data_IF_938446092230
#
_entry.id   IF_938446092230
#
_cell.length_a   1.000
_cell.length_b   1.000
_cell.length_c   1.000
_cell.angle_alpha   90.00
_cell.angle_beta   90.00
_cell.angle_gamma   90.00
#
_symmetry.space_group_name_H-M   'P 1'
#
loop_
_entity.id
_entity.type
_entity.pdbx_description
1 polymer ?
#
# COMPACT_ATOMS: atom_id res chain seq x y z
N UNK A 1 14.25 15.76 46.11
CA UNK A 1 14.06 15.86 44.89
C UNK A 1 12.09 15.46 44.41
N UNK A 2 12.03 15.86 43.75
CA UNK A 2 10.17 15.97 43.22
C UNK A 2 10.52 14.76 42.69
N UNK A 3 9.60 14.20 42.65
CA UNK A 3 9.06 13.11 42.06
C UNK A 3 8.29 13.62 40.64
N UNK A 4 9.25 12.66 39.64
CA UNK A 4 8.78 13.15 38.33
C UNK A 4 6.86 12.54 37.98
N UNK A 5 5.92 12.40 38.19
CA UNK A 5 4.71 12.43 38.04
C UNK A 5 4.53 12.19 36.66
N UNK A 6 4.82 11.08 35.58
CA UNK A 6 4.49 10.69 34.52
C UNK A 6 2.75 10.74 34.37
N UNK A 7 2.07 11.73 34.16
CA UNK A 7 0.27 11.56 34.01
C UNK A 7 0.16 10.47 33.11
N UNK A 8 -0.88 9.72 33.56
CA UNK A 8 -0.62 8.31 32.19
C UNK A 8 -2.14 9.41 31.68
N UNK A 9 -2.54 8.77 30.65
CA UNK A 9 -3.90 9.06 29.51
C UNK A 9 -3.28 10.28 29.26
N UNK A 10 -2.69 10.54 27.79
CA UNK A 10 -3.24 11.12 26.26
C UNK A 10 -3.64 9.88 26.06
N UNK A 11 -5.01 9.58 25.58
CA UNK A 11 -5.59 9.36 24.79
C UNK A 11 -5.19 9.58 23.09
N UNK A 12 -4.12 9.59 22.80
CA UNK A 12 -3.64 9.61 21.02
C UNK A 12 -5.62 9.14 21.01
N UNK A 13 -6.12 10.00 20.41
CA UNK A 13 -7.34 9.58 19.80
C UNK A 13 -6.86 8.73 18.54
N UNK A 14 -7.82 8.25 18.26
CA UNK A 14 -6.98 7.45 17.32
C UNK A 14 -7.62 8.10 15.78
N UNK A 15 -7.18 8.42 14.93
CA UNK A 15 -7.14 9.46 13.92
C UNK A 15 -7.98 8.71 12.89
N UNK A 16 -9.44 8.24 12.97
CA UNK A 16 -10.50 7.47 12.08
C UNK A 16 -10.13 8.48 11.21
N UNK A 17 -8.70 7.91 10.16
CA UNK A 17 -9.17 8.28 8.88
C UNK A 17 -10.45 7.22 7.79
N UNK A 18 -10.74 8.06 6.47
CA UNK A 18 -11.84 7.56 5.72
C UNK A 18 -11.32 6.35 5.24
N UNK A 19 -11.82 5.17 4.31
CA UNK A 19 -11.55 4.22 3.93
C UNK A 19 -10.21 4.86 3.40
N UNK A 20 -9.43 3.71 3.00
CA UNK A 20 -8.04 3.61 2.85
C UNK A 20 -7.78 3.73 1.12
N UNK A 21 -6.99 4.35 0.67
CA UNK A 21 -6.59 4.17 -0.98
C UNK A 21 -5.85 3.30 -0.94
N UNK A 22 -6.71 2.00 -1.56
CA UNK A 22 -5.81 0.92 -1.78
C UNK A 22 -5.43 1.13 -3.18
N UNK A 23 -4.00 0.59 -3.37
CA UNK A 23 -3.10 0.68 -4.14
C UNK A 23 -2.56 -0.75 -4.08
N UNK A 24 -2.66 -1.68 -5.87
CA UNK A 24 -2.07 -2.70 -6.03
C UNK A 24 -0.40 -1.91 -6.72
N UNK A 25 0.26 -3.24 -6.20
CA UNK A 25 1.87 -3.22 -6.78
C UNK A 25 2.39 -4.55 -7.50
N UNK A 26 2.18 -4.47 -8.86
CA UNK A 26 2.65 -5.60 -9.62
C UNK A 26 3.95 -5.23 -10.23
N UNK A 27 4.96 -6.27 -9.50
CA UNK A 27 6.31 -6.53 -10.16
C UNK A 27 6.98 -7.57 -9.17
N UNK A 28 7.80 -8.36 -10.27
CA UNK A 28 8.14 -9.34 -9.82
C UNK A 28 9.62 -9.22 -8.64
N UNK A 29 9.82 -7.92 -8.75
CA UNK A 29 10.99 -7.76 -7.63
C UNK A 29 10.99 -7.56 -6.12
N UNK A 30 11.01 -8.21 -5.37
CA UNK A 30 10.43 -7.91 -3.84
C UNK A 30 10.73 -6.58 -3.53
N UNK A 31 11.42 -6.19 -3.70
CA UNK A 31 12.76 -5.14 -2.91
C UNK A 31 11.81 -3.91 -3.22
N UNK A 32 11.24 -3.78 -4.63
CA UNK A 32 10.61 -2.70 -5.13
C UNK A 32 9.72 -2.35 -4.12
N UNK A 33 8.33 -3.40 -4.29
CA UNK A 33 7.41 -3.61 -3.02
C UNK A 33 7.83 -2.96 -2.02
N UNK A 34 8.74 -3.20 -1.61
CA UNK A 34 9.28 -2.92 0.29
C UNK A 34 9.99 -1.43 0.19
N UNK A 35 10.20 -0.41 -1.19
CA UNK A 35 11.14 0.44 -1.09
C UNK A 35 9.52 1.47 -1.39
N UNK A 36 8.89 0.87 -2.16
CA UNK A 36 7.58 1.55 -2.31
C UNK A 36 6.74 1.80 -0.80
N UNK A 37 6.30 0.49 -0.40
CA UNK A 37 5.21 0.86 0.56
C UNK A 37 6.34 1.81 1.92
N UNK A 38 7.61 1.69 2.01
CA UNK A 38 8.20 2.28 2.53
C UNK A 38 8.27 3.96 2.43
N UNK A 39 8.62 4.39 1.22
CA UNK A 39 8.54 5.78 0.59
C UNK A 39 7.10 6.33 0.93
N UNK A 40 6.29 5.91 1.22
CA UNK A 40 4.76 6.11 0.91
C UNK A 40 4.18 5.62 2.15
N UNK A 41 4.74 5.35 3.10
CA UNK A 41 4.40 4.90 4.50
C UNK A 41 3.24 5.68 5.22
N UNK A 42 3.31 7.07 5.51
CA UNK A 42 2.69 7.97 5.63
C UNK A 42 1.90 9.16 5.11
N UNK A 43 2.32 8.64 3.63
CA UNK A 43 1.52 9.77 2.49
C UNK A 43 0.04 9.79 2.88
N UNK A 44 -0.41 10.75 2.93
CA UNK A 44 -2.15 10.88 3.33
C UNK A 44 -2.52 12.16 1.66
N UNK A 45 -3.50 11.72 1.31
CA UNK A 45 -4.35 12.40 0.08
C UNK A 45 -5.84 12.01 0.21
N UNK A 46 -6.30 13.65 0.24
CA UNK A 46 -7.45 13.83 0.58
C UNK A 46 -8.21 13.23 2.05
N UNK A 47 -7.49 13.67 2.95
CA UNK A 47 -7.48 13.05 4.13
C UNK A 47 -7.31 11.27 4.42
N UNK A 48 -7.05 11.02 3.53
CA UNK A 48 -7.11 9.02 3.62
C UNK A 48 -5.39 8.52 3.26
N UNK A 49 -5.20 7.61 4.09
CA UNK A 49 -3.87 7.21 4.23
C UNK A 49 -4.14 6.05 2.85
N UNK A 50 -2.46 5.41 2.41
CA UNK A 50 -2.71 4.55 1.73
C UNK A 50 -2.42 2.91 2.17
N UNK A 51 -3.22 2.24 2.01
CA UNK A 51 -3.28 0.61 1.74
C UNK A 51 -2.72 -0.33 0.55
N UNK A 52 -1.41 -0.63 0.61
CA UNK A 52 -0.98 -1.06 -0.03
C UNK A 52 -1.14 -3.41 -0.35
N UNK A 53 -1.35 -3.23 -1.84
CA UNK A 53 -1.12 -4.68 -1.97
C UNK A 53 -0.02 -5.47 -3.20
N UNK A 54 0.59 -6.30 -2.78
CA UNK A 54 1.43 -6.97 -3.50
C UNK A 54 1.14 -8.21 -4.30
N UNK A 55 1.17 -8.03 -5.58
CA UNK A 55 1.51 -9.43 -6.42
C UNK A 55 2.73 -9.29 -7.32
N UNK A 56 2.84 -10.50 -8.22
CA UNK A 56 4.56 -10.67 -8.37
C UNK A 56 4.41 -11.10 -10.04
N UNK A 57 3.12 -10.96 -10.34
CA UNK A 57 3.00 -11.77 -11.89
C UNK A 57 1.46 -11.08 -12.35
N UNK A 58 1.36 -11.19 -13.84
CA UNK A 58 0.75 -10.46 -14.68
C UNK A 58 -0.66 -11.29 -14.47
N UNK A 59 -0.62 -12.62 -13.97
CA UNK A 59 -1.77 -13.84 -14.06
C UNK A 59 -2.27 -13.29 -12.49
N UNK A 60 -1.17 -13.17 -11.78
CA UNK A 60 -1.84 -12.94 -10.24
C UNK A 60 -2.30 -11.49 -10.51
N UNK A 61 -1.97 -10.63 -10.59
CA UNK A 61 -2.95 -8.89 -10.57
C UNK A 61 -4.28 -9.29 -11.32
N UNK A 62 -4.55 -10.14 -12.55
CA UNK A 62 -5.89 -10.55 -13.06
C UNK A 62 -6.51 -11.09 -12.10
N UNK A 63 -5.87 -11.70 -11.28
CA UNK A 63 -6.96 -12.83 -10.51
C UNK A 63 -7.36 -12.16 -9.35
N UNK A 64 -6.32 -11.98 -8.60
CA UNK A 64 -6.19 -10.49 -7.42
C UNK A 64 -7.50 -9.51 -7.59
N UNK A 65 -7.33 -8.63 -8.71
CA UNK A 65 -8.61 -7.97 -9.32
C UNK A 65 -9.90 -8.51 -9.67
N UNK A 66 -9.82 -9.53 -10.13
CA UNK A 66 -11.24 -10.49 -10.11
C UNK A 66 -12.10 -10.35 -8.81
N UNK A 67 -10.84 -10.96 -7.74
CA UNK A 67 -11.31 -10.95 -6.45
C UNK A 67 -11.54 -9.82 -5.51
N UNK A 68 -11.24 -8.50 -5.95
CA UNK A 68 -10.32 -7.21 -5.19
C UNK A 68 -11.50 -6.37 -5.23
N UNK A 69 -12.43 -5.50 -5.33
CA UNK A 69 -13.58 -4.34 -5.51
C UNK A 69 -12.71 -2.91 -5.37
N UNK A 70 -12.55 -1.92 -5.81
CA UNK A 70 -11.93 -0.88 -5.24
C UNK A 70 -10.24 -0.62 -4.96
N UNK A 71 -9.63 -1.07 -6.01
CA UNK A 71 -8.53 -0.87 -5.98
C UNK A 71 -8.38 0.56 -7.03
N UNK A 72 -8.10 1.50 -5.93
CA UNK A 72 -7.81 2.91 -6.43
C UNK A 72 -6.60 3.65 -7.57
N UNK A 73 -5.94 2.70 -7.73
CA UNK A 73 -4.51 2.58 -8.39
C UNK A 73 -4.12 1.20 -9.00
N UNK A 74 -3.48 1.10 -9.63
CA UNK A 74 -2.44 -0.02 -9.84
C UNK A 74 -0.83 0.77 -10.32
N UNK A 75 0.33 0.04 -9.49
CA UNK A 75 1.19 0.39 -10.39
C UNK A 75 2.06 -1.13 -10.66
N UNK A 76 1.87 -1.25 -11.92
CA UNK A 76 2.07 -2.07 -12.81
C UNK A 76 3.32 -1.84 -13.80
N UNK A 77 4.51 -2.90 -13.34
CA UNK A 77 5.80 -3.36 -14.10
C UNK A 77 5.23 -3.86 -15.73
N UNK A 78 5.83 -3.30 -16.93
CA UNK A 78 5.69 -4.05 -18.04
C UNK A 78 6.44 -4.98 -18.53
N UNK A 79 7.93 -5.26 -17.73
CA UNK A 79 8.63 -6.25 -18.21
C UNK A 79 8.62 -7.13 -16.15
N UNK A 80 8.03 -7.98 -16.66
CA UNK A 80 8.23 -8.98 -15.61
C UNK A 80 8.84 -10.51 -16.22
N UNK A 81 7.74 -11.34 -16.19
CA UNK A 81 8.07 -12.97 -16.73
C UNK A 81 8.06 -12.87 -18.44
N UNK A 82 7.71 -11.46 -19.05
CA UNK A 82 8.24 -11.54 -20.85
C UNK A 82 8.50 -9.86 -20.91
N UNK A 83 8.96 -9.00 -21.55
CA UNK A 83 9.55 -8.44 -21.69
C UNK A 83 8.08 -6.89 -22.35
N UNK A 84 7.14 -7.56 -22.51
CA UNK A 84 6.01 -7.09 -22.39
C UNK A 84 4.72 -7.28 -21.89
N UNK A 85 4.81 -8.26 -20.79
CA UNK A 85 4.08 -8.83 -19.44
C UNK A 85 3.19 -7.99 -19.26
N UNK A 86 3.37 -6.71 -18.62
CA UNK A 86 2.04 -5.50 -18.09
C UNK A 86 1.63 -5.13 -19.02
N UNK A 87 1.66 -5.14 -20.21
CA UNK A 87 0.98 -4.69 -21.44
C UNK A 87 0.00 -5.58 -22.20
N UNK A 88 0.18 -6.37 -21.37
CA UNK A 88 -1.25 -8.07 -21.96
C UNK A 88 -2.07 -8.54 -20.53
N UNK A 89 -1.77 -7.19 -19.10
CA UNK A 89 -3.18 -7.59 -18.35
C UNK A 89 -4.07 -6.45 -18.35
#
# INVERSE_FOLDING_TARGET
MPLMKFTKNTKVKEKVFDEKWKILIVDDEPDVHKITKSVLKHFIFEHKEIEFYSVYSGDDAVEFMKNNDNISVILLDVVMETDDAGLKV
#
